data_IF_826868529766
#
_entry.id   IF_826868529766
#
_cell.length_a   1.000
_cell.length_b   1.000
_cell.length_c   1.000
_cell.angle_alpha   90.00
_cell.angle_beta   90.00
_cell.angle_gamma   90.00
#
_symmetry.space_group_name_H-M   'P 1'
#
loop_
_entity.id
_entity.type
_entity.pdbx_description
1 polymer ?
#
# COMPACT_ATOMS: atom_id res chain seq x y z
N UNK A 1 -40.81 2.47 57.52
CA UNK A 1 -39.78 2.57 56.90
C UNK A 1 -39.09 1.81 56.56
N UNK A 2 -38.67 0.51 57.04
CA UNK A 2 -37.76 -0.60 56.57
C UNK A 2 -38.32 -1.14 55.08
N UNK A 3 -39.59 -1.40 55.05
CA UNK A 3 -39.98 -1.98 53.73
C UNK A 3 -39.39 -0.66 52.12
N UNK A 4 -39.39 0.50 52.59
CA UNK A 4 -39.18 1.30 51.84
C UNK A 4 -37.89 1.44 51.29
N UNK A 5 -36.93 1.38 52.66
CA UNK A 5 -35.39 1.22 51.88
C UNK A 5 -34.83 -0.31 50.84
N UNK A 6 -35.83 -1.17 51.76
CA UNK A 6 -35.46 -2.22 50.45
C UNK A 6 -36.01 -2.23 49.32
N UNK A 7 -36.93 -1.87 49.13
CA UNK A 7 -37.66 -1.69 47.63
C UNK A 7 -36.96 -0.72 47.11
N UNK A 8 -36.04 0.18 47.45
CA UNK A 8 -35.02 1.22 46.88
C UNK A 8 -34.12 0.90 46.50
N UNK A 9 -33.19 -0.05 47.14
CA UNK A 9 -32.14 -0.88 46.75
C UNK A 9 -32.00 -2.04 46.25
N UNK A 10 -33.19 -2.84 46.21
CA UNK A 10 -33.92 -3.51 45.09
C UNK A 10 -33.77 -2.66 43.68
N UNK A 11 -34.51 -1.91 43.78
CA UNK A 11 -34.59 -0.90 42.40
C UNK A 11 -33.05 -0.37 41.46
N UNK A 12 -32.13 0.03 42.96
CA UNK A 12 -30.46 0.25 42.28
C UNK A 12 -29.98 -0.65 42.04
N UNK A 13 -30.16 -1.74 42.50
CA UNK A 13 -29.36 -3.10 41.96
C UNK A 13 -29.76 -3.76 40.71
N UNK A 14 -31.21 -3.50 40.17
CA UNK A 14 -32.01 -3.92 38.76
C UNK A 14 -31.54 -2.72 38.00
N UNK A 15 -31.70 -1.51 38.51
CA UNK A 15 -31.17 -0.52 37.74
C UNK A 15 -29.29 -0.11 37.24
N UNK A 16 -28.51 -0.65 38.34
CA UNK A 16 -27.13 -0.80 38.37
C UNK A 16 -26.37 -1.98 37.71
N UNK A 17 -27.77 -2.96 37.56
CA UNK A 17 -27.37 -4.00 36.78
C UNK A 17 -27.68 -3.96 35.20
N UNK A 18 -28.70 -3.52 34.75
CA UNK A 18 -29.30 -2.75 33.25
C UNK A 18 -28.40 -2.13 33.34
N UNK A 19 -27.85 -0.81 33.35
CA UNK A 19 -26.76 0.21 33.06
C UNK A 19 -25.65 -0.51 32.75
N UNK A 20 -24.91 -1.44 33.69
CA UNK A 20 -24.03 -2.27 33.34
C UNK A 20 -24.12 -2.82 31.91
N UNK A 21 -25.39 -3.70 31.82
CA UNK A 21 -25.38 -4.21 30.35
C UNK A 21 -25.30 -3.71 29.41
N UNK A 22 -25.99 -2.21 29.21
CA UNK A 22 -26.30 -1.34 28.21
C UNK A 22 -24.80 -0.73 27.79
N UNK A 23 -23.63 -0.15 29.31
CA UNK A 23 -22.53 0.21 29.35
C UNK A 23 -21.47 -0.91 28.01
N UNK A 24 -21.77 -2.41 28.83
CA UNK A 24 -21.19 -3.32 27.51
C UNK A 24 -20.95 -3.44 26.18
N UNK A 25 -22.69 -3.39 26.09
CA UNK A 25 -23.33 -3.29 24.53
C UNK A 25 -23.28 -2.07 23.99
N UNK A 26 -22.89 -0.89 24.40
CA UNK A 26 -22.22 0.08 24.02
C UNK A 26 -20.93 0.04 23.47
N UNK A 27 -19.87 -0.21 24.65
CA UNK A 27 -18.22 -0.45 24.39
C UNK A 27 -17.99 -1.51 23.01
N UNK A 28 -18.73 -2.54 23.36
CA UNK A 28 -18.93 -3.52 22.05
C UNK A 28 -19.34 -2.75 20.65
N UNK A 29 -20.13 -2.66 20.79
CA UNK A 29 -20.77 -1.38 19.46
C UNK A 29 -19.86 -0.29 18.59
N UNK A 30 -19.19 0.45 20.32
CA UNK A 30 -18.54 1.45 19.96
C UNK A 30 -17.11 0.80 19.35
N UNK A 31 -16.60 -0.30 19.84
CA UNK A 31 -15.73 -0.94 19.01
C UNK A 31 -15.46 -1.49 17.39
N UNK A 32 -16.91 -2.07 17.23
CA UNK A 32 -16.95 -2.56 16.13
C UNK A 32 -17.23 -1.49 15.20
N UNK A 33 -18.00 -0.53 15.76
CA UNK A 33 -17.91 0.53 15.10
C UNK A 33 -16.58 1.66 14.42
N UNK A 34 -15.93 1.83 14.98
CA UNK A 34 -14.39 1.90 15.18
C UNK A 34 -13.54 1.09 14.09
N UNK A 35 -13.46 -0.45 14.47
CA UNK A 35 -12.92 -1.43 13.09
C UNK A 35 -13.41 -0.96 11.74
N UNK A 36 -14.78 -0.89 11.90
CA UNK A 36 -15.54 -0.49 10.46
C UNK A 36 -14.77 0.82 9.95
N UNK A 37 -14.87 2.13 11.01
CA UNK A 37 -14.26 2.87 10.39
C UNK A 37 -13.33 3.12 10.22
N UNK A 38 -11.77 2.26 10.95
CA UNK A 38 -10.56 1.70 9.97
C UNK A 38 -10.17 1.32 9.00
N UNK A 39 -11.42 0.07 8.71
CA UNK A 39 -11.51 -0.92 7.44
C UNK A 39 -12.07 0.20 6.47
N UNK A 40 -12.64 1.08 6.32
CA UNK A 40 -13.46 2.00 5.66
C UNK A 40 -12.21 2.87 5.21
N UNK A 41 -11.80 3.44 6.04
CA UNK A 41 -10.50 4.32 5.63
C UNK A 41 -9.57 3.93 4.84
N UNK A 42 -8.94 2.51 5.42
CA UNK A 42 -8.34 1.49 4.68
C UNK A 42 -8.35 1.68 3.38
N UNK A 43 -9.49 1.42 3.04
CA UNK A 43 -10.07 0.55 1.63
C UNK A 43 -9.88 2.32 1.01
N UNK A 44 -10.58 3.55 1.40
CA UNK A 44 -10.09 4.81 0.67
C UNK A 44 -8.53 5.00 0.59
N UNK A 45 -8.09 4.82 1.26
CA UNK A 45 -6.78 5.49 1.06
C UNK A 45 -5.92 4.40 0.35
N UNK A 46 -6.27 3.16 0.30
CA UNK A 46 -5.10 2.29 -0.71
C UNK A 46 -5.19 2.48 -1.82
N UNK A 47 -3.74 2.77 -2.62
CA UNK A 47 -3.84 2.84 -3.87
C UNK A 47 -3.63 1.81 -4.81
N UNK A 48 -4.08 2.52 -5.55
CA UNK A 48 -4.90 1.16 -7.14
C UNK A 48 -4.04 0.96 -8.23
N UNK A 49 -2.70 1.01 -8.74
CA UNK A 49 -2.40 1.51 -9.67
C UNK A 49 -2.39 0.45 -10.70
N UNK A 50 -2.95 0.91 -11.93
CA UNK A 50 -3.08 -0.30 -12.90
C UNK A 50 -2.18 -0.26 -14.56
N UNK A 51 -1.22 -1.07 -14.32
CA UNK A 51 0.00 -0.97 -15.25
C UNK A 51 -0.27 -1.90 -16.64
N UNK A 52 -0.10 -0.81 -17.78
CA UNK A 52 -0.01 -1.59 -19.07
C UNK A 52 1.01 -0.81 -19.72
N UNK A 53 2.00 -1.91 -20.94
CA UNK A 53 2.94 -1.53 -21.51
C UNK A 53 2.26 -1.09 -22.94
N UNK A 54 2.59 -0.08 -23.42
CA UNK A 54 2.29 0.22 -24.18
C UNK A 54 2.89 0.17 -26.40
N UNK A 55 4.08 -0.15 -26.01
CA UNK A 55 4.36 -0.74 -27.17
C UNK A 55 6.08 -1.58 -26.22
N UNK A 56 6.72 -2.53 -27.07
CA UNK A 56 7.57 -2.76 -26.93
C UNK A 56 8.83 -1.85 -27.36
N UNK A 57 10.06 -1.64 -26.36
CA UNK A 57 10.86 -0.49 -26.30
C UNK A 57 12.04 -1.17 -28.04
N UNK A 58 12.57 -0.66 -28.09
CA UNK A 58 14.03 -0.82 -28.78
C UNK A 58 15.25 -1.12 -27.69
N UNK A 59 16.23 -1.96 -28.13
CA UNK A 59 17.03 -2.06 -27.04
C UNK A 59 17.84 -0.86 -26.70
N UNK A 60 18.58 -0.76 -25.41
CA UNK A 60 19.21 0.03 -24.64
C UNK A 60 17.82 1.98 -24.79
N UNK A 61 16.78 1.71 -25.57
CA UNK A 61 15.32 2.76 -25.03
C UNK A 61 14.52 2.82 -24.37
N UNK A 62 14.47 3.79 -23.35
CA UNK A 62 13.09 3.60 -22.47
C UNK A 62 11.70 2.87 -23.03
N UNK A 63 11.67 2.01 -22.03
CA UNK A 63 10.24 1.44 -22.11
C UNK A 63 9.03 2.86 -21.70
N UNK A 64 8.52 2.69 -22.46
CA UNK A 64 6.98 3.43 -22.39
C UNK A 64 6.15 2.17 -21.32
N UNK A 65 5.29 2.84 -20.75
CA UNK A 65 4.09 2.09 -19.73
C UNK A 65 3.24 3.48 -19.36
N UNK A 66 2.15 3.11 -19.63
CA UNK A 66 0.65 3.56 -19.50
C UNK A 66 0.28 3.02 -17.92
N UNK A 67 0.24 4.58 -17.07
CA UNK A 67 -0.09 3.93 -15.55
C UNK A 67 -1.39 5.22 -14.94
N UNK A 68 -2.22 4.14 -14.47
CA UNK A 68 -3.42 5.17 -13.91
C UNK A 68 -3.47 4.75 -12.12
N UNK A 69 -4.22 5.57 -11.74
CA UNK A 69 -4.73 5.58 -10.29
C UNK A 69 -6.10 5.08 -9.97
N UNK A 70 -6.14 3.82 -9.63
CA UNK A 70 -8.00 3.75 -9.42
C UNK A 70 -8.42 3.70 -7.90
N UNK A 71 -7.26 4.16 -7.21
CA UNK A 71 -7.29 4.18 -5.60
C UNK A 71 -7.03 5.43 -5.07
N UNK A 72 -6.24 5.55 -3.65
CA UNK A 72 -6.40 6.26 -2.89
C UNK A 72 -4.57 6.98 -3.56
N UNK A 73 -4.44 8.04 -2.84
CA UNK A 73 -2.95 8.69 -3.30
C UNK A 73 -1.90 7.68 -3.00
N UNK A 74 -0.81 7.63 -4.11
CA UNK A 74 0.06 6.82 -4.23
C UNK A 74 1.47 8.31 -3.63
N UNK A 75 1.82 8.07 -2.88
CA UNK A 75 2.60 9.15 -2.00
C UNK A 75 4.13 8.86 -2.71
N UNK A 76 4.04 7.64 -2.50
CA UNK A 76 5.85 7.30 -3.26
C UNK A 76 5.38 5.56 -3.81
N UNK A 77 6.27 5.19 -5.06
CA UNK A 77 6.00 4.14 -6.02
C UNK A 77 7.30 3.82 -6.61
N UNK A 78 8.07 2.58 -6.11
CA UNK A 78 8.94 1.64 -7.28
C UNK A 78 8.57 0.77 -8.10
N UNK A 79 8.44 1.08 -9.22
CA UNK A 79 8.08 0.45 -10.58
C UNK A 79 9.52 -0.08 -11.37
N UNK A 80 9.19 -1.62 -11.50
CA UNK A 80 10.70 -2.14 -12.11
C UNK A 80 9.95 -3.10 -13.20
N UNK A 81 10.52 -3.25 -14.11
CA UNK A 81 9.93 -3.80 -15.46
C UNK A 81 11.40 -4.40 -16.26
N UNK A 82 11.00 -5.06 -17.09
CA UNK A 82 11.73 -6.07 -18.23
C UNK A 82 11.31 -6.32 -19.66
N UNK A 83 12.56 -6.22 -20.27
CA UNK A 83 12.29 -6.66 -21.34
C UNK A 83 13.46 -7.14 -22.70
N UNK A 84 13.36 -7.88 -23.05
CA UNK A 84 14.31 -8.47 -23.57
C UNK A 84 15.96 -8.61 -22.61
N UNK A 85 16.97 -7.90 -23.10
CA UNK A 85 17.90 -8.35 -21.94
C UNK A 85 18.30 -7.07 -20.99
N UNK A 86 16.97 -6.12 -21.01
CA UNK A 86 16.87 -4.99 -20.05
C UNK A 86 16.13 -4.84 -18.87
N UNK A 87 16.70 -4.59 -17.67
CA UNK A 87 16.02 -4.12 -16.60
C UNK A 87 15.76 -2.55 -16.72
N UNK A 88 14.37 -2.14 -15.96
CA UNK A 88 14.10 -0.93 -15.94
C UNK A 88 13.69 -0.53 -14.86
N UNK A 89 13.87 0.66 -14.16
CA UNK A 89 13.10 0.83 -13.13
C UNK A 89 12.78 2.25 -12.92
N UNK A 90 11.93 3.13 -12.45
CA UNK A 90 11.62 4.09 -11.94
C UNK A 90 10.82 4.51 -10.49
N UNK A 91 10.90 5.63 -10.05
CA UNK A 91 9.68 5.77 -9.00
C UNK A 91 8.89 6.73 -9.89
N UNK A 92 7.85 6.51 -9.30
CA UNK A 92 6.65 7.01 -9.37
C UNK A 92 5.55 7.64 -8.27
N UNK A 93 4.41 9.02 -8.47
CA UNK A 93 3.90 9.22 -7.65
C UNK A 93 2.80 9.60 -8.33
N UNK A 94 1.42 9.15 -7.96
CA UNK A 94 -0.03 9.26 -8.41
C UNK A 94 -0.76 10.04 -7.41
N UNK A 95 -1.49 11.32 -8.04
CA UNK A 95 -2.88 11.49 -7.19
C UNK A 95 -3.47 10.42 -7.01
N UNK A 96 -4.64 10.65 -6.08
CA UNK A 96 -6.20 9.95 -5.97
C UNK A 96 -6.55 10.05 -7.15
N UNK A 97 -7.24 8.89 -7.55
CA UNK A 97 -7.80 8.68 -9.30
C UNK A 97 -7.31 9.15 -10.50
N UNK A 98 -5.81 9.10 -10.56
CA UNK A 98 -5.06 9.80 -11.48
C UNK A 98 -5.46 8.97 -13.14
N UNK A 99 -5.77 9.57 -13.87
CA UNK A 99 -6.06 9.19 -15.26
C UNK A 99 -4.58 8.49 -16.40
N UNK A 100 -5.31 7.56 -16.86
CA UNK A 100 -4.38 7.04 -17.02
C UNK A 100 -3.20 8.27 -17.85
N UNK A 101 -1.91 8.03 -17.66
CA UNK A 101 -0.80 8.77 -18.32
C UNK A 101 0.03 7.88 -18.57
N UNK A 102 1.26 8.04 -20.18
CA UNK A 102 2.14 7.75 -20.46
C UNK A 102 3.47 8.13 -19.11
N UNK A 103 4.58 6.70 -19.00
CA UNK A 103 5.53 7.43 -18.19
C UNK A 103 6.80 6.34 -18.98
N UNK A 104 7.91 6.88 -18.91
CA UNK A 104 9.32 6.48 -19.48
C UNK A 104 9.85 5.99 -18.17
N UNK A 105 10.14 3.82 -18.45
CA UNK A 105 10.76 3.56 -17.31
C UNK A 105 12.41 3.69 -18.11
N UNK A 106 13.46 4.39 -17.89
CA UNK A 106 15.22 4.28 -18.47
C UNK A 106 15.41 2.88 -17.78
N UNK A 107 16.13 2.46 -19.15
CA UNK A 107 17.36 1.56 -19.00
C UNK A 107 17.90 1.41 -17.92
N UNK A 108 18.45 0.41 -16.35
CA UNK A 108 19.20 0.73 -15.29
C UNK A 108 20.08 -0.76 -15.41
N UNK A 109 19.57 -1.45 -16.48
CA UNK A 109 20.91 -2.82 -15.94
C UNK A 109 20.32 -3.79 -17.06
N UNK A 110 21.42 -4.81 -17.28
CA UNK A 110 21.30 -5.74 -18.43
C UNK A 110 20.41 -6.85 -17.54
N UNK A 111 19.21 -7.63 -17.92
CA UNK A 111 18.95 -8.61 -17.20
C UNK A 111 19.60 -9.89 -17.31
N UNK A 112 19.69 -10.56 -16.31
CA UNK A 112 20.38 -11.53 -16.28
C UNK A 112 19.51 -12.89 -16.85
N UNK A 113 18.62 -12.31 -17.17
CA UNK A 113 17.34 -13.28 -17.54
C UNK A 113 17.02 -12.82 -19.10
N UNK A 114 16.55 -13.51 -20.15
CA UNK A 114 15.79 -12.93 -20.98
C UNK A 114 14.28 -12.81 -21.52
N UNK A 115 14.07 -12.19 -20.98
CA UNK A 115 12.30 -11.89 -21.17
C UNK A 115 11.93 -11.61 -22.72
N UNK A 116 11.26 -12.51 -23.22
CA UNK A 116 10.56 -12.74 -24.45
C UNK A 116 9.53 -11.40 -24.87
N UNK A 117 8.97 -11.13 -24.03
CA UNK A 117 7.37 -10.00 -23.81
C UNK A 117 8.10 -8.84 -22.59
N UNK A 118 7.58 -8.02 -22.60
CA UNK A 118 7.70 -6.83 -21.69
C UNK A 118 6.73 -7.50 -20.12
N UNK A 119 6.77 -7.11 -19.31
CA UNK A 119 6.76 -7.99 -17.88
C UNK A 119 6.78 -6.96 -16.92
N UNK A 120 5.98 -6.86 -15.60
CA UNK A 120 6.29 -5.77 -14.56
C UNK A 120 6.86 -7.08 -13.42
N UNK A 121 7.95 -6.76 -12.96
CA UNK A 121 8.67 -7.85 -11.85
C UNK A 121 8.37 -6.78 -10.64
N UNK A 122 8.55 -5.77 -10.19
CA UNK A 122 7.71 -5.05 -9.02
C UNK A 122 7.31 -3.95 -9.21
N UNK A 123 5.94 -3.63 -8.46
CA UNK A 123 5.68 -2.53 -7.50
C UNK A 123 4.95 -2.35 -6.91
N UNK A 124 5.99 -1.66 -5.76
CA UNK A 124 5.45 -1.59 -4.94
C UNK A 124 5.02 0.05 -4.52
N UNK A 125 3.96 0.43 -3.51
CA UNK A 125 3.69 1.87 -3.59
C UNK A 125 3.26 2.11 -1.87
N UNK A 126 3.51 3.15 -1.56
CA UNK A 126 3.79 4.04 -0.30
C UNK A 126 2.18 4.93 -0.02
N UNK A 127 1.02 4.30 0.53
CA UNK A 127 0.02 5.63 0.89
C UNK A 127 0.37 6.68 1.55
N UNK A 128 -1.09 7.42 1.56
CA UNK A 128 -1.14 8.80 2.41
C UNK A 128 -0.79 8.48 4.10
N UNK A 129 -0.77 7.22 4.40
CA UNK A 129 -0.76 6.80 5.91
C UNK A 129 0.38 6.18 6.06
N UNK A 130 1.25 5.95 5.18
CA UNK A 130 3.00 5.58 5.39
C UNK A 130 2.50 4.30 5.04
N UNK A 131 1.46 3.14 4.82
CA UNK A 131 1.96 2.10 4.84
C UNK A 131 1.57 1.78 2.80
N UNK A 132 3.03 0.40 3.29
CA UNK A 132 3.56 0.31 1.71
C UNK A 132 2.80 -1.38 1.41
N UNK A 133 2.54 -1.36 0.38
CA UNK A 133 1.49 -2.03 -0.71
C UNK A 133 2.64 -2.84 -2.03
N UNK A 134 2.19 -4.26 -1.96
CA UNK A 134 2.82 -4.92 -2.78
C UNK A 134 1.68 -4.82 -4.34
N UNK A 135 1.67 -3.98 -5.24
CA UNK A 135 0.93 -4.03 -6.29
C UNK A 135 0.67 -4.81 -7.50
N UNK A 136 1.71 -5.59 -7.23
CA UNK A 136 1.58 -6.56 -8.51
C UNK A 136 0.98 -8.26 -7.52
N UNK A 137 1.39 -8.48 -6.73
CA UNK A 137 0.77 -9.31 -5.85
C UNK A 137 -0.56 -9.10 -4.72
N UNK A 138 -1.56 -8.52 -5.70
CA UNK A 138 -2.69 -8.51 -5.17
C UNK A 138 -3.29 -7.46 -4.43
N UNK A 139 -2.14 -6.67 -4.08
CA UNK A 139 -2.68 -5.46 -3.21
C UNK A 139 -1.96 -5.73 -1.32
N UNK A 140 -0.61 -6.63 -1.53
CA UNK A 140 -0.72 -6.96 -0.07
C UNK A 140 0.28 -6.43 1.00
N UNK A 141 -0.22 -5.96 1.83
CA UNK A 141 0.55 -5.19 3.12
C UNK A 141 2.10 -5.84 3.04
N UNK A 142 2.85 -4.54 3.26
CA UNK A 142 4.22 -4.97 3.61
C UNK A 142 4.44 -4.58 4.61
N UNK A 143 4.86 -5.42 5.55
CA UNK A 143 5.40 -4.88 6.97
C UNK A 143 6.47 -4.42 7.42
N UNK A 144 7.24 -4.78 6.85
CA UNK A 144 8.83 -4.92 6.59
C UNK A 144 9.59 -4.05 5.39
N UNK A 145 8.85 -2.87 5.18
CA UNK A 145 9.32 -2.08 3.42
C UNK A 145 10.38 -2.08 3.42
N UNK A 146 11.51 -2.58 4.13
CA UNK A 146 13.44 -2.33 3.70
C UNK A 146 13.60 -3.71 3.66
N UNK A 147 13.04 -4.24 4.72
CA UNK A 147 13.51 -5.60 3.98
C UNK A 147 12.91 -6.76 3.21
N UNK A 148 11.74 -6.36 2.75
CA UNK A 148 10.96 -6.35 1.56
C UNK A 148 11.65 -6.28 0.21
N UNK A 149 12.26 -4.55 0.45
CA UNK A 149 12.94 -3.83 -1.07
C UNK A 149 14.00 -4.31 -1.03
N UNK A 150 15.06 -4.06 0.00
CA UNK A 150 16.16 -5.39 0.18
C UNK A 150 16.45 -6.76 -0.27
N UNK A 151 15.14 -7.59 -0.55
CA UNK A 151 14.92 -8.82 -0.61
C UNK A 151 14.78 -8.92 -2.15
N UNK A 152 13.84 -8.35 -2.92
CA UNK A 152 13.16 -8.14 -3.84
C UNK A 152 14.47 -7.30 -5.26
N UNK A 153 15.07 -6.71 -4.79
CA UNK A 153 16.27 -5.84 -5.07
C UNK A 153 17.47 -7.16 -5.51
N UNK A 154 17.70 -7.76 -4.42
CA UNK A 154 18.39 -8.69 -4.46
C UNK A 154 18.50 -9.96 -5.23
N UNK A 155 17.28 -10.19 -5.46
CA UNK A 155 16.47 -11.31 -5.97
C UNK A 155 16.37 -10.60 -7.64
N UNK A 156 16.32 -9.90 -7.99
CA UNK A 156 16.66 -8.78 -9.43
C UNK A 156 18.07 -8.78 -9.81
N UNK A 157 18.93 -8.62 -8.52
CA UNK A 157 20.40 -8.66 -9.09
C UNK A 157 20.53 -7.27 -9.26
N UNK A 158 19.42 -5.98 -8.29
CA UNK A 158 19.58 -5.01 -8.41
C UNK A 158 20.17 -4.25 -7.42
N UNK A 159 20.65 -4.70 -6.37
CA UNK A 159 21.48 -4.06 -4.96
C UNK A 159 22.65 -3.42 -5.59
N UNK A 160 22.11 -2.31 -5.23
CA UNK A 160 23.52 -1.05 -5.37
C UNK A 160 23.08 -0.34 -6.90
N UNK A 161 22.43 -0.73 -7.32
CA UNK A 161 22.63 -0.36 -8.73
C UNK A 161 21.23 0.37 -8.92
N UNK A 162 20.32 0.15 -8.58
CA UNK A 162 18.96 1.02 -8.16
C UNK A 162 18.57 1.51 -6.67
N UNK A 163 17.87 2.41 -6.32
CA UNK A 163 17.87 2.92 -5.12
C UNK A 163 16.20 3.88 -5.35
N UNK A 164 15.61 3.13 -3.98
CA UNK A 164 14.06 4.11 -4.32
C UNK A 164 14.53 5.27 -3.18
N UNK A 165 14.78 5.98 -3.37
CA UNK A 165 14.77 6.89 -2.03
C UNK A 165 13.42 8.01 -1.43
N UNK A 166 11.95 7.87 -2.67
CA UNK A 166 10.81 8.44 -2.04
C UNK A 166 9.98 7.51 -1.70
N UNK A 167 10.41 5.85 -1.84
CA UNK A 167 9.84 4.88 -1.50
C UNK A 167 9.95 4.48 -0.17
N UNK A 168 11.57 4.46 -0.12
CA UNK A 168 12.36 3.67 1.02
C UNK A 168 12.47 4.94 2.59
N UNK A 169 11.94 6.27 2.26
CA UNK A 169 12.03 7.55 3.59
C UNK A 169 13.30 7.88 3.76
N UNK A 170 14.50 7.24 2.98
CA UNK A 170 15.44 7.64 3.05
C UNK A 170 15.95 8.80 3.17
N UNK A 171 16.67 9.94 3.81
CA UNK A 171 17.01 11.14 3.01
C UNK A 171 17.75 11.04 1.81
N UNK A 172 17.55 11.89 0.23
CA UNK A 172 18.38 11.29 -0.82
C UNK A 172 19.46 11.69 -0.51
N UNK A 173 20.21 11.13 -1.41
CA UNK A 173 22.05 10.58 -1.27
C UNK A 173 22.52 12.01 -2.08
N UNK A 174 22.71 13.04 -1.11
CA UNK A 174 23.46 14.18 -1.77
C UNK A 174 24.24 13.91 -2.81
N UNK A 175 24.74 13.82 -3.62
CA UNK A 175 25.96 13.72 -5.39
C UNK A 175 26.43 15.18 -4.43
#
# INVERSE_FOLDING_TARGET
MEQVAVILSAVSVVLSALAAVFAFQAAATAGNAKHDADRRWDDMVRPRPRLAFTAPPSPNQPIEVEVENLGGTLAAGALIAIYGEELYASELTLPEKAPARRMTLPPVLKAWQKARQPAFLMMAARDVSGRWWDCLDGMKVIKDPRRWLDAHLKELRLQGAVSFPELSGAPPHRR
#
